data_IF_242508859938
#
_entry.id   IF_242508859938
#
_cell.length_a   1.000
_cell.length_b   1.000
_cell.length_c   1.000
_cell.angle_alpha   90.00
_cell.angle_beta   90.00
_cell.angle_gamma   90.00
#
_symmetry.space_group_name_H-M   'P 1'
#
loop_
_entity.id
_entity.type
_entity.pdbx_description
1 polymer ?
#
# COMPACT_ATOMS: atom_id res chain seq x y z
N UNK A 1 0.99 13.76 -18.17
CA UNK A 1 0.65 12.60 -17.01
C UNK A 1 0.46 13.59 -15.77
N UNK A 2 -0.56 13.75 -15.09
CA UNK A 2 -0.04 14.28 -13.96
C UNK A 2 -0.08 13.60 -12.79
N UNK A 3 1.20 14.13 -11.91
CA UNK A 3 2.28 13.24 -11.08
C UNK A 3 2.56 14.25 -10.08
N UNK A 4 1.89 13.94 -8.75
CA UNK A 4 2.04 15.26 -7.94
C UNK A 4 3.00 14.47 -6.73
N UNK A 5 3.15 13.28 -6.70
CA UNK A 5 4.37 12.43 -5.66
C UNK A 5 4.89 11.01 -6.51
N UNK A 6 5.65 10.42 -6.25
CA UNK A 6 5.88 8.93 -6.56
C UNK A 6 6.26 8.30 -4.72
N UNK A 7 5.25 7.47 -4.75
CA UNK A 7 5.35 5.90 -4.25
C UNK A 7 6.32 4.75 -4.66
N UNK A 8 6.51 4.00 -4.04
CA UNK A 8 6.69 2.28 -4.53
C UNK A 8 5.51 1.56 -5.45
N UNK A 9 4.40 1.50 -4.87
CA UNK A 9 3.25 1.08 -5.86
C UNK A 9 3.45 1.70 -6.79
N UNK A 10 2.97 3.75 -6.81
CA UNK A 10 2.78 4.31 -7.80
C UNK A 10 3.77 4.24 -9.32
N UNK A 11 5.03 3.70 -8.95
CA UNK A 11 5.71 3.73 -9.93
C UNK A 11 6.14 2.30 -10.45
N UNK A 12 5.82 1.51 -9.76
CA UNK A 12 5.42 0.34 -10.18
C UNK A 12 4.25 0.15 -10.64
N UNK A 13 3.28 0.31 -10.74
CA UNK A 13 1.61 0.77 -11.57
C UNK A 13 1.99 1.22 -12.67
N UNK A 14 2.48 2.26 -12.41
CA UNK A 14 3.09 3.06 -14.10
C UNK A 14 4.03 2.39 -14.95
N UNK A 15 5.10 1.68 -14.38
CA UNK A 15 6.09 0.96 -15.12
C UNK A 15 5.47 -0.21 -15.23
N UNK A 16 4.29 -0.63 -14.91
CA UNK A 16 3.59 -2.17 -15.51
C UNK A 16 2.75 -1.59 -17.02
N UNK A 17 1.50 -0.41 -16.57
CA UNK A 17 0.83 0.41 -17.33
C UNK A 17 0.65 1.82 -17.01
N UNK A 18 1.09 2.85 -18.24
CA UNK A 18 0.78 4.03 -17.61
C UNK A 18 -0.70 4.34 -18.06
N UNK A 19 -1.71 3.67 -18.38
CA UNK A 19 -3.03 3.82 -18.37
C UNK A 19 -3.10 3.51 -16.97
N UNK A 20 -3.14 2.50 -16.67
CA UNK A 20 -3.31 2.06 -15.60
C UNK A 20 -3.18 2.85 -14.63
N UNK A 21 -1.90 3.44 -14.13
CA UNK A 21 -1.72 4.27 -13.45
C UNK A 21 -2.25 5.70 -13.49
N UNK A 22 -2.69 6.22 -14.64
CA UNK A 22 -3.93 7.02 -15.05
C UNK A 22 -5.07 6.85 -14.36
N UNK A 23 -5.91 5.53 -14.27
CA UNK A 23 -7.08 5.25 -14.04
C UNK A 23 -7.16 5.04 -11.95
N UNK A 24 -6.06 4.69 -12.31
CA UNK A 24 -5.85 4.59 -10.23
C UNK A 24 -5.74 5.96 -9.52
N UNK A 25 -4.48 6.39 -10.05
CA UNK A 25 -3.61 7.71 -9.70
C UNK A 25 -4.34 9.26 -9.81
N UNK A 26 -4.60 9.20 -11.16
CA UNK A 26 -5.43 10.43 -11.99
C UNK A 26 -6.42 10.16 -11.50
N UNK A 27 -7.54 9.34 -11.80
CA UNK A 27 -9.02 9.50 -11.79
C UNK A 27 -9.35 8.57 -10.85
N UNK A 28 -8.55 8.16 -9.71
CA UNK A 28 -9.16 7.76 -8.44
C UNK A 28 -9.90 6.44 -8.26
N UNK A 29 -9.98 5.55 -9.20
CA UNK A 29 -10.68 4.51 -9.37
C UNK A 29 -9.46 3.35 -8.91
N UNK A 30 -9.60 2.89 -7.45
CA UNK A 30 -8.87 1.84 -7.33
C UNK A 30 -9.51 0.52 -7.82
N UNK A 31 -7.98 -0.54 -7.92
CA UNK A 31 -8.88 -1.97 -7.89
C UNK A 31 -9.03 -2.90 -6.75
N UNK A 32 -10.05 -4.00 -6.48
CA UNK A 32 -10.05 -4.27 -5.12
C UNK A 32 -8.51 -4.84 -5.09
N UNK A 33 -8.47 -5.43 -3.97
CA UNK A 33 -7.09 -6.03 -3.55
C UNK A 33 -7.37 -7.35 -3.67
N UNK A 34 -6.22 -7.68 -3.89
CA UNK A 34 -6.52 -10.00 -4.16
C UNK A 34 -5.80 -10.28 -2.74
N UNK A 35 -6.86 -11.52 -2.77
CA UNK A 35 -6.91 -12.22 -1.44
C UNK A 35 -5.68 -12.65 -1.11
N UNK A 36 -4.46 -12.58 -1.73
CA UNK A 36 -2.82 -12.71 -1.19
C UNK A 36 -2.15 -11.67 -0.68
N UNK A 37 -2.77 -10.71 -1.27
CA UNK A 37 -2.37 -9.25 -0.79
C UNK A 37 -3.02 -8.73 0.71
N UNK A 38 -4.06 -9.20 0.83
CA UNK A 38 -5.15 -9.13 2.03
C UNK A 38 -4.34 -10.19 3.05
N UNK A 39 -4.19 -10.92 2.98
CA UNK A 39 -3.25 -12.02 3.34
C UNK A 39 -2.22 -11.61 4.36
N UNK A 40 -1.08 -10.94 3.43
CA UNK A 40 -0.39 -10.42 3.99
C UNK A 40 -0.88 -8.88 4.85
N UNK A 41 -1.43 -7.82 4.46
CA UNK A 41 -2.27 -7.29 4.95
C UNK A 41 -2.19 -7.85 6.88
N UNK A 42 -3.24 -8.41 7.05
CA UNK A 42 -3.34 -9.31 8.43
C UNK A 42 -2.16 -9.82 9.19
N UNK A 43 -1.24 -10.62 8.29
CA UNK A 43 -0.26 -10.23 9.01
C UNK A 43 0.75 -9.59 9.20
N UNK A 44 1.24 -8.55 8.33
CA UNK A 44 1.83 -6.95 8.62
C UNK A 44 1.22 -6.13 10.37
N UNK A 45 -0.07 -6.63 10.12
CA UNK A 45 -0.92 -5.53 11.30
C UNK A 45 -0.30 -6.67 12.64
N UNK A 46 -0.35 -7.58 12.73
CA UNK A 46 0.31 -8.10 13.96
C UNK A 46 1.73 -8.29 13.99
N UNK A 47 2.35 -7.95 13.29
CA UNK A 47 3.78 -7.52 13.38
C UNK A 47 3.88 -5.62 13.93
N UNK A 48 2.98 -4.68 13.31
CA UNK A 48 2.96 -3.23 13.34
C UNK A 48 2.27 -3.43 15.06
N UNK A 49 1.35 -3.84 15.33
CA UNK A 49 0.84 -3.98 16.81
C UNK A 49 1.93 -4.57 17.80
N UNK A 50 3.14 -5.78 17.80
CA UNK A 50 3.65 -5.92 17.93
C UNK A 50 4.91 -5.12 18.51
N UNK A 51 5.26 -4.37 17.65
CA UNK A 51 6.14 -3.27 17.61
C UNK A 51 5.75 -2.05 18.15
N UNK A 52 4.09 -1.51 18.47
CA UNK A 52 3.98 -0.79 18.73
C UNK A 52 3.80 -0.96 20.57
N UNK A 53 3.33 -1.83 20.82
CA UNK A 53 3.41 -2.84 22.38
C UNK A 53 5.01 -2.44 22.57
N UNK A 54 5.96 -3.13 22.13
CA UNK A 54 7.20 -2.57 22.15
C UNK A 54 7.54 -2.00 22.64
N UNK A 55 7.60 -0.50 21.91
CA UNK A 55 8.16 0.77 21.87
C UNK A 55 7.05 1.65 22.98
N UNK A 56 5.85 1.10 23.55
CA UNK A 56 5.30 1.47 24.54
C UNK A 56 5.77 1.12 25.90
N UNK A 57 6.46 -0.29 25.84
CA UNK A 57 6.88 -1.08 26.55
C UNK A 57 8.66 -0.31 26.88
N UNK A 58 9.00 0.04 26.14
CA UNK A 58 10.42 1.15 26.04
C UNK A 58 10.43 2.51 26.40
N UNK A 59 9.24 3.14 26.44
CA UNK A 59 9.04 4.14 26.44
C UNK A 59 8.74 4.39 28.28
N UNK A 60 7.60 3.19 28.60
CA UNK A 60 7.15 2.89 29.85
C UNK A 60 8.06 1.90 30.53
N UNK A 61 9.19 2.19 31.02
CA UNK A 61 9.61 0.70 31.55
C UNK A 61 9.33 0.08 32.74
N UNK A 62 9.05 1.24 33.92
CA UNK A 62 8.00 1.17 34.94
C UNK A 62 6.61 0.85 35.13
N UNK A 63 5.94 0.63 33.71
CA UNK A 63 4.66 -0.06 33.67
C UNK A 63 4.39 -1.48 33.10
N UNK A 64 3.91 -1.81 34.35
CA UNK A 64 3.55 -3.50 34.34
C UNK A 64 2.52 -3.94 32.79
N UNK A 65 1.72 -3.35 32.87
CA UNK A 65 0.91 -3.68 31.69
C UNK A 65 1.11 -2.43 30.36
N UNK A 66 0.84 -3.22 29.30
CA UNK A 66 1.13 -2.43 27.66
C UNK A 66 -0.26 -2.00 27.29
N UNK A 67 -0.65 -1.30 26.64
CA UNK A 67 -1.60 -0.15 26.11
C UNK A 67 -1.48 0.23 24.82
N UNK A 68 -2.12 -0.22 23.78
CA UNK A 68 -2.39 0.62 22.54
C UNK A 68 -3.56 0.18 21.77
N UNK A 69 -4.37 1.56 21.23
CA UNK A 69 -5.63 1.97 20.27
C UNK A 69 -4.81 1.28 18.78
N UNK A 70 -5.86 0.80 18.20
CA UNK A 70 -5.40 0.61 16.85
C UNK A 70 -6.71 0.03 16.38
N UNK A 71 -7.04 0.66 14.80
CA UNK A 71 -8.26 0.56 14.39
C UNK A 71 -8.83 -1.09 14.07
N UNK A 72 -7.45 -1.61 13.75
CA UNK A 72 -7.80 -2.89 13.40
C UNK A 72 -8.03 -4.04 14.33
N UNK A 73 -7.31 -4.00 15.36
CA UNK A 73 -7.42 -4.76 16.49
C UNK A 73 -7.98 -4.05 17.84
N UNK A 74 -8.55 -3.21 17.77
CA UNK A 74 -9.46 -1.99 19.07
C UNK A 74 -7.89 -2.40 20.28
N UNK A 75 -8.43 -1.52 21.38
CA UNK A 75 -8.12 -1.55 22.51
C UNK A 75 -6.55 -2.67 22.79
N UNK A 76 -5.75 -2.66 22.72
CA UNK A 76 -4.77 -4.26 23.46
C UNK A 76 -4.34 -3.30 24.45
N UNK A 77 -4.87 -3.85 26.18
CA UNK A 77 -4.43 -3.96 27.76
C UNK A 77 -4.33 -5.47 27.97
N UNK A 78 -2.61 -5.45 28.07
CA UNK A 78 -1.90 -6.68 28.44
C UNK A 78 -0.95 -6.54 29.43
N UNK A 79 -0.45 -7.80 30.44
CA UNK A 79 0.56 -7.66 31.14
C UNK A 79 1.49 -8.02 30.00
N UNK A 80 2.78 -7.11 30.44
CA UNK A 80 4.02 -7.33 29.54
C UNK A 80 4.45 -8.57 29.54
N UNK A 81 4.58 -9.45 30.16
CA UNK A 81 4.80 -10.98 30.23
C UNK A 81 3.30 -11.60 29.33
N UNK A 82 2.70 -11.35 28.97
CA UNK A 82 1.89 -11.97 27.91
C UNK A 82 2.36 -11.75 26.97
N UNK A 83 2.90 -10.46 26.36
CA UNK A 83 3.33 -10.13 25.23
C UNK A 83 3.94 -10.87 23.95
N UNK A 84 5.14 -12.47 25.03
CA UNK A 84 5.47 -13.26 24.61
C UNK A 84 5.06 -14.61 23.95
N UNK A 85 3.44 -14.76 24.42
CA UNK A 85 2.92 -16.08 24.61
C UNK A 85 2.27 -16.25 23.24
N UNK A 86 2.25 -17.18 22.90
CA UNK A 86 1.36 -17.79 21.93
C UNK A 86 0.04 -17.89 21.46
N UNK A 87 -0.23 -18.16 22.83
CA UNK A 87 -1.71 -17.67 23.14
C UNK A 87 -2.09 -15.59 22.60
N UNK A 88 -0.97 -15.32 22.80
CA UNK A 88 -1.52 -13.36 22.67
C UNK A 88 -1.34 -13.35 21.26
N UNK A 89 -0.31 -14.24 20.71
CA UNK A 89 0.11 -13.86 19.04
C UNK A 89 -1.51 -14.67 18.34
N UNK A 90 -2.11 -15.56 18.35
CA UNK A 90 -3.04 -16.02 18.21
C UNK A 90 -4.22 -15.43 18.12
N UNK A 91 -4.72 -14.24 19.40
CA UNK A 91 -5.37 -13.53 19.52
C UNK A 91 -5.81 -12.30 18.68
N UNK A 92 -4.13 -12.37 18.53
CA UNK A 92 -3.88 -10.41 17.82
C UNK A 92 -4.62 -11.08 16.66
N UNK A 93 -4.00 -12.16 15.89
CA UNK A 93 -4.32 -12.56 14.33
C UNK A 93 -5.86 -12.46 13.88
N UNK A 94 -6.24 -12.88 15.18
CA UNK A 94 -7.68 -13.28 15.02
C UNK A 94 -8.32 -12.11 15.06
N UNK A 95 -7.98 -11.32 15.96
CA UNK A 95 -8.64 -9.85 15.81
C UNK A 95 -8.64 -9.60 13.70
N UNK A 96 -6.98 -9.14 13.99
CA UNK A 96 -6.93 -8.87 12.59
C UNK A 96 -7.18 -9.00 11.27
N UNK A 97 -7.55 -10.65 11.43
CA UNK A 97 -8.13 -11.49 10.59
C UNK A 97 -9.25 -11.27 10.38
N UNK A 98 -10.57 -11.02 11.17
CA UNK A 98 -11.51 -10.76 11.59
C UNK A 98 -11.70 -9.13 11.07
N UNK A 99 -10.98 -8.10 11.20
CA UNK A 99 -11.37 -7.00 10.55
C UNK A 99 -11.33 -6.88 9.26
N UNK A 100 -10.11 -7.64 8.86
CA UNK A 100 -9.94 -7.12 7.39
C UNK A 100 -10.49 -8.56 6.19
N UNK A 101 -11.18 -9.07 6.76
CA UNK A 101 -11.99 -10.17 5.95
C UNK A 101 -13.35 -9.90 6.25
N UNK A 102 -14.33 -8.96 7.03
CA UNK A 102 -15.45 -8.74 7.18
C UNK A 102 -16.07 -7.66 6.17
N UNK A 103 -14.96 -6.98 5.83
CA UNK A 103 -15.18 -5.89 4.35
C UNK A 103 -14.26 -6.52 3.27
N UNK A 104 -13.87 -7.60 3.33
CA UNK A 104 -13.35 -8.02 1.71
C UNK A 104 -14.41 -8.63 1.07
N UNK A 105 -14.32 -8.58 -0.52
CA UNK A 105 -15.08 -9.31 -1.80
C UNK A 105 -14.30 -10.31 -1.78
N UNK A 106 -12.93 -11.05 -1.17
CA UNK A 106 -12.67 -12.42 -1.61
C UNK A 106 -13.34 -13.12 -0.14
N UNK A 107 -13.38 -14.43 -0.77
CA UNK A 107 -13.79 -15.85 -0.02
C UNK A 107 -12.11 -16.36 1.00
N UNK A 108 -12.93 -16.08 2.33
CA UNK A 108 -11.78 -16.71 3.30
C UNK A 108 -11.96 -17.83 3.67
N UNK A 109 -11.12 -18.88 4.15
CA UNK A 109 -11.10 -19.84 4.75
C UNK A 109 -9.85 -20.37 6.17
N UNK A 110 -10.12 -21.39 6.73
CA UNK A 110 -9.75 -21.54 7.83
C UNK A 110 -8.06 -21.69 7.43
N UNK A 111 -7.57 -22.62 6.51
CA UNK A 111 -6.58 -23.00 5.78
C UNK A 111 -6.00 -21.25 5.45
N UNK A 112 -6.48 -20.50 5.01
CA UNK A 112 -6.30 -19.20 4.86
C UNK A 112 -5.45 -18.53 6.38
N UNK A 113 -6.40 -18.80 7.25
CA UNK A 113 -6.10 -17.95 8.82
C UNK A 113 -4.97 -18.82 9.16
N UNK A 114 -4.70 -20.02 9.19
CA UNK A 114 -4.14 -20.97 9.74
C UNK A 114 -2.56 -20.69 8.79
N UNK A 115 -2.28 -20.17 7.33
CA UNK A 115 -1.37 -19.87 6.62
C UNK A 115 -0.88 -18.41 7.22
N UNK A 116 -1.41 -17.52 7.63
CA UNK A 116 -1.75 -16.47 8.00
C UNK A 116 -0.90 -16.83 9.40
N UNK A 117 -1.47 -17.33 10.33
CA UNK A 117 -0.18 -17.70 11.66
C UNK A 117 0.90 -18.24 11.36
N UNK A 118 0.85 -19.48 10.19
CA UNK A 118 2.45 -19.78 9.96
C UNK A 118 3.19 -18.91 9.58
N UNK A 119 3.02 -17.52 8.72
CA UNK A 119 3.76 -16.62 8.18
C UNK A 119 4.33 -15.59 9.07
N UNK A 120 3.11 -15.77 10.17
CA UNK A 120 3.53 -14.59 11.65
C UNK A 120 4.82 -15.25 12.32
N UNK A 121 4.41 -16.64 12.84
CA UNK A 121 5.44 -17.45 13.34
C UNK A 121 7.16 -17.81 12.73
N UNK A 122 7.01 -18.10 10.91
CA UNK A 122 8.03 -18.01 10.60
C UNK A 122 9.03 -16.70 10.44
N UNK A 123 8.18 -15.10 10.56
CA UNK A 123 8.69 -14.12 10.54
C UNK A 123 9.57 -13.98 11.86
N UNK A 124 8.79 -14.31 13.28
CA UNK A 124 8.98 -14.07 14.39
C UNK A 124 10.04 -15.11 15.10
N UNK A 125 10.88 -16.06 14.48
CA UNK A 125 11.07 -17.35 14.52
C UNK A 125 12.49 -16.80 13.53
N UNK A 126 12.54 -16.67 12.68
CA UNK A 126 13.13 -16.46 11.53
C UNK A 126 15.13 -15.88 12.11
N UNK A 127 15.96 -16.65 11.63
CA UNK A 127 17.36 -16.70 12.08
C UNK A 127 17.24 -16.14 13.94
N UNK A 128 16.55 -17.47 14.74
CA UNK A 128 16.21 -17.14 16.04
C UNK A 128 15.84 -15.52 16.49
N UNK A 129 14.90 -15.10 15.66
CA UNK A 129 14.02 -14.33 16.13
C UNK A 129 14.92 -12.54 15.65
N UNK A 130 15.80 -12.97 14.42
CA UNK A 130 16.48 -11.62 14.27
C UNK A 130 15.75 -10.43 13.79
N UNK A 131 14.49 -10.64 13.65
CA UNK A 131 13.96 -9.70 13.05
C UNK A 131 12.57 -9.88 14.10
N UNK A 132 12.49 -10.47 14.56
CA UNK A 132 11.12 -10.56 15.41
C UNK A 132 11.34 -8.76 16.05
N UNK A 133 9.82 -8.26 16.18
CA UNK A 133 10.31 -6.81 16.78
C UNK A 133 10.15 -6.35 18.59
N UNK A 134 9.62 -7.59 18.63
CA UNK A 134 9.20 -7.61 20.68
C UNK A 134 10.92 -7.82 21.54
N UNK A 135 12.16 -8.03 20.30
CA UNK A 135 13.27 -8.25 20.39
C UNK A 135 14.27 -6.92 19.78
N UNK A 136 13.91 -6.04 19.30
CA UNK A 136 14.20 -4.87 18.96
C UNK A 136 14.48 -3.45 19.58
N UNK A 137 15.32 -2.86 19.76
CA UNK A 137 15.49 -1.23 19.98
C UNK A 137 14.32 -0.74 19.05
N UNK A 138 12.64 -0.39 19.22
CA UNK A 138 12.04 0.24 18.59
C UNK A 138 12.22 1.62 18.34
N UNK A 139 12.13 2.25 16.92
CA UNK A 139 12.14 3.86 16.57
C UNK A 139 10.83 4.39 16.61
N UNK A 140 10.71 3.44 15.68
CA UNK A 140 9.35 3.80 14.89
C UNK A 140 8.75 2.70 14.53
N UNK A 141 7.14 2.52 14.63
CA UNK A 141 6.33 1.32 13.59
C UNK A 141 5.31 1.74 13.14
N UNK A 142 5.69 1.39 11.53
CA UNK A 142 4.70 2.36 10.74
C UNK A 142 4.99 3.53 9.80
N UNK A 143 6.18 4.26 10.49
CA UNK A 143 6.26 5.68 9.95
C UNK A 143 5.83 6.27 8.91
N UNK A 144 5.01 7.19 8.92
CA UNK A 144 5.12 8.12 7.65
C UNK A 144 5.82 9.24 7.31
N UNK A 145 6.69 8.79 5.60
CA UNK A 145 7.60 9.83 5.03
C UNK A 145 6.83 10.41 3.72
N UNK A 146 7.13 11.97 3.98
CA UNK A 146 6.70 12.45 3.06
C UNK A 146 7.54 13.86 2.39
N UNK A 147 8.61 13.46 1.36
CA UNK A 147 9.82 13.82 1.58
C UNK A 147 9.80 14.89 0.27
N UNK A 148 9.80 16.11 -0.23
CA UNK A 148 9.73 17.15 -1.10
C UNK A 148 11.21 16.72 -2.25
N UNK A 149 11.23 16.82 -3.28
CA UNK A 149 11.93 16.66 -4.28
C UNK A 149 12.64 18.38 -4.08
N UNK A 150 13.90 18.38 -3.26
CA UNK A 150 14.29 20.05 -3.30
C UNK A 150 15.19 20.71 -4.76
N UNK A 151 14.12 20.14 -6.00
CA UNK A 151 15.28 20.69 -6.91
C UNK A 151 14.09 21.32 -7.83
N UNK A 152 14.55 22.44 -9.04
CA UNK A 152 13.79 23.14 -9.63
C UNK A 152 12.86 22.55 -10.93
N UNK A 153 13.28 21.45 -11.00
CA UNK A 153 12.69 19.84 -12.04
C UNK A 153 11.21 19.18 -11.45
N UNK A 154 11.43 19.44 -10.31
CA UNK A 154 10.40 18.62 -9.54
C UNK A 154 9.06 19.57 -9.30
N UNK A 155 9.26 21.26 -9.49
CA UNK A 155 7.85 21.83 -9.44
C UNK A 155 7.18 21.29 -10.35
N UNK A 156 5.86 21.41 -10.11
CA UNK A 156 4.71 21.36 -10.90
C UNK A 156 3.83 22.08 -11.06
N UNK A 157 2.96 22.71 -12.09
CA UNK A 157 2.08 23.33 -11.86
C UNK A 157 1.02 22.91 -13.02
N UNK A 158 -0.54 22.39 -12.47
CA UNK A 158 -1.03 21.81 -13.24
C UNK A 158 -2.96 22.42 -13.21
N UNK A 159 -3.41 22.61 -14.57
CA UNK A 159 -5.08 23.42 -14.36
C UNK A 159 -5.82 21.98 -14.00
N UNK A 160 -6.82 21.64 -13.20
CA UNK A 160 -7.62 20.57 -13.12
C UNK A 160 -9.17 21.05 -12.92
N UNK A 161 -9.72 20.62 -13.47
CA UNK A 161 -11.08 21.36 -13.66
C UNK A 161 -11.82 23.00 -12.94
N UNK A 162 -10.63 23.84 -13.53
CA UNK A 162 -10.71 25.05 -13.22
C UNK A 162 -9.83 25.36 -12.33
N UNK A 163 -9.66 24.58 -11.69
CA UNK A 163 -8.88 24.82 -10.20
C UNK A 163 -7.13 24.71 -10.73
N UNK A 164 -6.36 25.79 -10.49
CA UNK A 164 -4.95 25.53 -9.97
C UNK A 164 -4.29 24.40 -8.81
N UNK A 165 -3.37 23.48 -9.30
CA UNK A 165 -2.86 22.68 -8.63
C UNK A 165 -1.78 22.92 -9.33
N UNK A 166 -0.58 23.24 -7.82
CA UNK A 166 1.15 23.72 -8.07
C UNK A 166 1.24 22.70 -5.84
N UNK A 167 2.87 22.87 -6.88
CA UNK A 167 3.97 21.65 -5.92
C UNK A 167 4.59 21.30 -6.27
N UNK A 168 5.54 20.32 -5.14
CA UNK A 168 6.81 20.17 -5.46
C UNK A 168 6.64 18.81 -5.44
N UNK A 169 7.38 18.05 -6.20
CA UNK A 169 6.92 16.47 -6.54
C UNK A 169 7.51 15.99 -5.34
N UNK A 170 7.16 14.95 -4.38
CA UNK A 170 7.75 14.05 -2.87
C UNK A 170 7.59 12.95 -3.12
N UNK A 171 8.75 12.35 -2.16
CA UNK A 171 8.63 10.85 -2.28
C UNK A 171 7.68 10.61 -0.91
N UNK A 172 7.02 9.73 -1.06
CA UNK A 172 5.93 9.52 0.18
C UNK A 172 5.74 7.95 0.21
N UNK A 173 5.94 7.48 1.18
CA UNK A 173 5.52 5.96 1.58
C UNK A 173 5.24 5.86 2.69
N UNK A 174 5.65 4.54 3.37
CA UNK A 174 5.40 4.55 4.72
C UNK A 174 6.07 3.41 4.91
N UNK A 175 7.08 3.49 5.86
CA UNK A 175 7.66 2.08 6.62
C UNK A 175 7.33 1.14 7.34
N UNK A 176 7.67 -0.14 7.43
CA UNK A 176 6.86 -1.07 8.04
C UNK A 176 7.62 -1.00 9.87
N UNK A 177 8.42 -1.08 9.89
CA UNK A 177 9.35 -0.97 11.37
C UNK A 177 11.25 -0.30 10.86
N UNK A 178 10.93 0.62 11.71
CA UNK A 178 12.52 1.50 11.83
C UNK A 178 12.94 1.00 13.41
N UNK A 179 14.40 0.33 13.81
CA UNK A 179 15.11 -0.09 14.73
C UNK A 179 16.45 0.70 15.00
N UNK A 180 16.86 0.24 16.08
CA UNK A 180 18.67 0.79 16.15
C UNK A 180 19.21 -0.60 16.59
N UNK A 181 20.18 -1.26 16.04
CA UNK A 181 20.94 -2.40 16.16
C UNK A 181 21.81 -2.06 16.95
N UNK A 182 22.59 -1.01 17.10
CA UNK A 182 24.03 -0.44 18.20
C UNK A 182 23.62 0.89 17.92
N UNK A 183 24.06 2.30 18.91
CA UNK A 183 24.20 3.54 19.24
C UNK A 183 24.61 4.13 17.16
N UNK A 184 23.46 4.46 17.43
CA UNK A 184 23.38 5.70 16.01
C UNK A 184 23.02 4.93 14.59
N UNK A 185 23.82 3.68 14.82
CA UNK A 185 22.92 2.70 13.45
C UNK A 185 21.88 2.44 13.72
N UNK A 186 20.57 2.92 12.66
CA UNK A 186 19.08 2.56 12.36
C UNK A 186 19.15 1.43 11.17
N UNK A 187 18.29 0.55 11.73
CA UNK A 187 17.81 -0.45 10.54
C UNK A 187 16.43 0.00 10.00
N UNK A 188 15.76 -0.40 9.14
CA UNK A 188 14.47 -0.30 8.66
C UNK A 188 14.30 -1.83 8.20
N UNK A 189 13.44 -2.35 8.48
CA UNK A 189 12.85 -3.63 8.22
C UNK A 189 11.68 -3.41 7.70
N UNK A 190 11.29 -4.21 6.13
CA UNK A 190 9.89 -4.34 5.16
C UNK A 190 9.67 -5.88 5.30
N UNK A 191 8.36 -5.65 6.07
CA UNK A 191 8.52 -7.21 6.17
C UNK A 191 7.31 -7.45 4.42
N UNK A 192 7.53 -8.78 3.97
CA UNK A 192 7.04 -8.82 2.35
C UNK A 192 6.47 -10.27 3.23
N UNK A 193 5.30 -10.46 2.55
CA UNK A 193 4.63 -11.83 2.06
C UNK A 193 4.49 -12.28 0.78
N UNK A 194 5.37 -13.05 0.53
CA UNK A 194 5.09 -13.37 -1.00
C UNK A 194 6.35 -14.05 -2.04
N UNK A 195 6.67 -14.51 -3.53
CA UNK A 195 7.91 -14.14 -3.62
C UNK A 195 7.97 -13.32 -4.30
N UNK A 196 9.36 -12.80 -4.40
CA UNK A 196 10.29 -11.06 -4.79
C UNK A 196 10.18 -12.31 -6.32
N UNK A 197 9.34 -11.56 -7.59
CA UNK A 197 9.70 -11.90 -8.76
C UNK A 197 9.89 -10.33 -8.97
N UNK A 198 10.96 -9.68 -10.01
CA UNK A 198 11.13 -8.30 -10.58
C UNK A 198 10.31 -8.79 -12.22
N UNK A 199 9.57 -7.86 -11.89
CA UNK A 199 8.31 -7.36 -13.21
C UNK A 199 8.73 -6.42 -13.83
N UNK A 200 9.65 -5.66 -13.18
CA UNK A 200 9.96 -4.03 -13.98
C UNK A 200 11.59 -4.22 -14.52
N UNK A 201 11.57 -4.94 -15.72
CA UNK A 201 13.26 -5.14 -16.90
C UNK A 201 12.90 -3.87 -17.96
N UNK A 202 12.82 -2.94 -18.15
CA UNK A 202 12.94 -2.11 -18.99
C UNK A 202 12.57 -0.28 -18.74
N UNK A 203 13.76 0.55 -18.10
CA UNK A 203 14.03 1.81 -18.81
C UNK A 203 13.01 2.52 -19.80
N UNK A 204 12.15 3.34 -19.37
CA UNK A 204 12.31 4.69 -20.40
C UNK A 204 10.77 5.80 -19.60
N UNK A 205 11.88 7.20 -19.58
CA UNK A 205 11.55 7.94 -19.18
C UNK A 205 10.05 8.86 -18.78
N UNK A 206 9.75 8.18 -17.33
CA UNK A 206 8.44 8.42 -16.48
C UNK A 206 7.96 10.31 -17.09
N UNK A 207 8.96 11.36 -17.27
CA UNK A 207 8.66 12.46 -17.66
C UNK A 207 8.02 13.01 -19.27
N UNK A 208 8.57 11.90 -20.31
CA UNK A 208 8.41 12.70 -21.43
C UNK A 208 6.74 12.31 -21.64
N UNK A 209 5.73 11.12 -20.43
CA UNK A 209 4.63 10.79 -20.64
C UNK A 209 3.70 11.81 -21.14
N UNK A 210 3.60 11.93 -22.03
CA UNK A 210 2.24 13.28 -22.53
C UNK A 210 1.01 12.44 -22.79
N UNK A 211 0.93 11.36 -23.03
CA UNK A 211 -0.71 10.67 -23.04
C UNK A 211 -0.17 9.31 -22.46
N UNK A 212 -1.16 8.70 -21.58
CA UNK A 212 -1.33 7.50 -20.59
C UNK A 212 -1.29 6.44 -21.99
N UNK A 213 -0.35 5.43 -22.32
CA UNK A 213 -0.46 4.26 -22.63
C UNK A 213 -0.95 3.34 -22.25
N UNK A 214 -2.21 2.06 -22.94
CA UNK A 214 -1.73 0.67 -22.55
C UNK A 214 -0.93 -0.47 -23.30
N UNK A 215 -0.35 -0.94 -21.97
CA UNK A 215 0.57 -1.94 -22.55
C UNK A 215 0.25 -3.09 -23.80
N UNK A 216 -0.34 -2.77 -24.47
CA UNK A 216 -1.01 -3.08 -25.54
C UNK A 216 -2.19 -2.67 -26.50
N UNK A 217 -1.78 -1.66 -27.01
CA UNK A 217 -3.33 -1.10 -27.83
C UNK A 217 -4.75 -1.97 -27.90
N UNK A 218 -4.93 -2.90 -28.21
CA UNK A 218 -5.47 -3.94 -28.79
C UNK A 218 -6.11 -4.82 -27.39
N UNK A 219 -5.34 -4.70 -26.22
CA UNK A 219 -5.15 -5.31 -25.29
C UNK A 219 -5.05 -6.76 -25.43
N UNK A 220 -4.49 -7.32 -26.03
CA UNK A 220 -3.85 -8.75 -26.77
C UNK A 220 -2.92 -9.23 -25.47
N UNK A 221 -1.98 -8.55 -25.03
CA UNK A 221 -1.08 -8.70 -24.30
C UNK A 221 -1.93 -9.30 -23.07
N UNK A 222 -0.64 -11.10 -22.48
CA UNK A 222 -1.31 -11.61 -21.60
C UNK A 222 -1.73 -10.83 -20.08
N UNK A 223 -0.94 -9.77 -19.89
CA UNK A 223 -1.37 -9.63 -18.75
C UNK A 223 -2.61 -8.32 -18.72
N UNK A 224 -2.86 -7.81 -19.92
CA UNK A 224 -4.30 -7.00 -19.83
C UNK A 224 -5.32 -8.20 -19.95
N UNK A 225 -5.38 -9.27 -20.30
CA UNK A 225 -6.23 -10.47 -20.26
C UNK A 225 -6.56 -11.13 -19.65
N UNK A 226 -5.31 -11.60 -18.79
CA UNK A 226 -5.51 -12.40 -16.83
C UNK A 226 -4.43 -11.67 -16.36
N UNK A 227 -4.91 -10.20 -15.93
CA UNK A 227 -4.18 -9.72 -14.88
C UNK A 227 -4.45 -8.28 -14.69
N UNK A 228 -4.88 -7.33 -15.70
CA UNK A 228 -5.28 -6.11 -15.54
C UNK A 228 -7.05 -6.11 -15.19
N UNK A 229 -7.25 -5.64 -13.94
CA UNK A 229 -8.22 -5.15 -13.31
C UNK A 229 -9.49 -4.32 -14.27
N UNK A 230 -8.46 -3.15 -14.45
CA UNK A 230 -9.56 -2.31 -15.67
C UNK A 230 -9.61 -3.05 -17.01
N UNK A 231 -9.36 -3.93 -17.44
CA UNK A 231 -9.50 -5.15 -18.67
C UNK A 231 -10.91 -5.82 -18.07
N UNK A 232 -10.81 -6.09 -16.77
CA UNK A 232 -12.17 -7.08 -16.66
C UNK A 232 -13.30 -6.56 -16.08
N UNK A 233 -13.25 -5.28 -15.59
CA UNK A 233 -14.11 -4.43 -15.18
C UNK A 233 -14.67 -3.44 -16.31
N UNK A 234 -16.19 -3.31 -16.06
CA UNK A 234 -16.48 -2.76 -16.86
C UNK A 234 -16.99 -1.35 -16.27
N UNK A 235 -16.69 0.01 -17.43
CA UNK A 235 -17.13 1.27 -17.30
C UNK A 235 -18.41 1.32 -16.49
N UNK A 236 -18.79 1.60 -15.31
CA UNK A 236 -20.36 2.06 -15.16
C UNK A 236 -21.39 2.25 -15.80
N UNK A 237 -22.38 1.23 -16.52
CA UNK A 237 -23.62 1.85 -17.08
C UNK A 237 -22.94 1.32 -18.50
N UNK A 238 -22.06 0.75 -18.70
CA UNK A 238 -21.70 0.33 -19.95
C UNK A 238 -20.99 -1.11 -20.09
N UNK A 239 -21.39 -1.73 -21.05
CA UNK A 239 -20.93 -2.83 -21.60
C UNK A 239 -19.07 -2.97 -22.04
N UNK A 240 -18.83 -1.72 -21.94
CA UNK A 240 -17.08 -1.51 -22.39
C UNK A 240 -16.54 -1.48 -21.14
N UNK A 241 -15.02 -2.36 -21.31
CA UNK A 241 -14.27 -2.35 -19.91
C UNK A 241 -13.68 -0.96 -19.96
N UNK A 242 -13.35 -0.56 -18.71
CA UNK A 242 -12.57 0.37 -18.02
C UNK A 242 -11.67 0.60 -18.46
N UNK A 243 -10.78 -0.05 -19.37
CA UNK A 243 -9.24 0.63 -19.70
C UNK A 243 -9.36 0.84 -21.39
N UNK A 244 -10.35 0.38 -22.05
CA UNK A 244 -10.64 0.79 -23.66
C UNK A 244 -11.69 2.18 -23.65
N UNK A 245 -12.37 1.98 -22.23
CA UNK A 245 -13.53 3.56 -22.03
C UNK A 245 -12.63 4.61 -21.78
N UNK A 246 -12.10 4.44 -21.20
CA UNK A 246 -11.19 5.78 -20.45
C UNK A 246 -9.95 6.10 -21.74
N UNK A 247 -9.46 4.86 -22.46
CA UNK A 247 -8.70 5.25 -23.61
C UNK A 247 -9.50 6.13 -24.77
N UNK A 248 -10.74 5.95 -24.93
CA UNK A 248 -11.83 6.57 -26.04
C UNK A 248 -11.79 7.73 -25.19
N UNK A 249 -12.32 8.14 -24.38
CA UNK A 249 -12.48 8.71 -23.29
C UNK A 249 -11.23 10.05 -23.88
N UNK A 250 -9.84 9.73 -23.55
CA UNK A 250 -8.90 10.31 -23.72
C UNK A 250 -8.17 11.00 -25.17
N UNK A 251 -8.34 10.00 -26.46
CA UNK A 251 -8.53 9.72 -27.96
C UNK A 251 -10.00 11.45 -28.09
N UNK A 252 -10.73 10.92 -27.83
CA UNK A 252 -12.05 11.85 -28.25
C UNK A 252 -11.94 13.34 -27.95
N UNK A 253 -12.04 13.62 -25.89
CA UNK A 253 -12.34 14.75 -25.33
C UNK A 253 -11.26 15.11 -25.09
N UNK A 254 -9.62 14.38 -24.75
CA UNK A 254 -8.44 14.98 -24.22
C UNK A 254 -8.29 15.11 -22.87
N UNK A 255 -7.28 15.11 -22.61
CA UNK A 255 -7.05 15.04 -20.98
C UNK A 255 -7.74 15.81 -19.93
N UNK A 256 -7.95 16.71 -20.08
CA UNK A 256 -8.59 17.70 -19.25
C UNK A 256 -10.47 17.23 -19.07
N UNK A 257 -11.08 17.41 -20.08
CA UNK A 257 -12.26 16.60 -20.12
C UNK A 257 -12.36 15.10 -19.50
N UNK A 258 -11.55 14.51 -19.94
CA UNK A 258 -11.13 13.24 -19.61
C UNK A 258 -11.77 13.09 -17.83
N UNK A 259 -10.31 13.51 -17.44
CA UNK A 259 -10.41 14.24 -15.94
C UNK A 259 -11.66 14.77 -14.95
N UNK A 260 -12.17 15.33 -15.89
CA UNK A 260 -13.73 15.71 -15.22
C UNK A 260 -14.85 14.77 -15.24
N UNK A 261 -14.90 14.34 -16.37
CA UNK A 261 -16.06 13.57 -16.54
C UNK A 261 -15.88 11.75 -16.01
N UNK A 262 -14.61 11.40 -15.85
CA UNK A 262 -14.20 10.18 -15.76
C UNK A 262 -13.46 10.28 -13.94
N UNK A 263 -13.37 11.04 -13.29
CA UNK A 263 -12.90 10.84 -12.06
C UNK A 263 -14.03 10.41 -10.61
N UNK A 264 -13.36 9.69 -10.20
CA UNK A 264 -14.17 8.86 -9.10
C UNK A 264 -14.73 10.23 -8.34
N UNK A 265 -16.17 10.55 -7.71
CA UNK A 265 -16.59 11.13 -7.12
C UNK A 265 -15.80 11.19 -6.04
N UNK A 266 -15.12 12.30 -5.18
CA UNK A 266 -14.80 13.19 -3.50
C UNK A 266 -13.07 12.00 -4.17
N UNK A 267 -12.83 12.18 -5.12
CA UNK A 267 -11.19 12.11 -5.29
C UNK A 267 -10.31 13.34 -5.48
N UNK A 268 -9.59 13.50 -4.37
CA UNK A 268 -8.59 14.77 -4.54
C UNK A 268 -7.07 14.32 -5.21
N UNK A 269 -6.65 15.01 -6.31
CA UNK A 269 -5.01 14.50 -7.18
C UNK A 269 -4.26 15.21 -6.33
N UNK A 270 -3.41 14.28 -5.68
CA UNK A 270 -2.36 14.26 -4.69
C UNK A 270 -2.70 14.52 -3.23
N UNK A 271 -3.47 14.19 -2.56
CA UNK A 271 -4.24 13.79 -1.69
C UNK A 271 -3.43 12.12 -1.72
N UNK A 272 -2.72 11.99 -0.67
CA UNK A 272 -2.05 10.47 -0.30
C UNK A 272 -2.73 10.03 1.12
N UNK A 273 -3.65 9.18 0.97
CA UNK A 273 -4.43 8.19 2.22
C UNK A 273 -3.10 7.19 2.32
N UNK A 274 -2.26 6.98 3.40
CA UNK A 274 -1.77 5.90 4.05
C UNK A 274 -2.20 4.98 3.63
N UNK A 275 -2.33 3.36 3.38
CA UNK A 275 -3.03 2.37 3.11
C UNK A 275 -2.80 1.73 4.75
N UNK A 276 -4.21 1.79 5.33
CA UNK A 276 -4.18 1.34 6.79
C UNK A 276 -5.70 0.68 7.15
#
# INVERSE_FOLDING_TARGET
MIVTYIRSSSYNNYAYCQMQYFITYVLGHQSDSGKKAELGTIVHKVMEVLAKLKKFAQDNPKKLKLCIQDEAVSEINIKKSELYTAKFIDELLQKSYNFYTSESKNSFSKADQNYCLKLVWDTLSYNDGQFDPRYRKIVAAEPHFDIPIDEDWAFYEYEVNGKMIKGQLAIKGTIDLVTETSEGIIEVIDWKTGRRLDWATGEEDIKNNQKPQPISPNRENWKCTKLCHYCKTNWPGTDQNMCIYIENSLKSNGMEQTIKDCSKQGFDIGYYSAPG
#
